data_IF_097274437061
#
_entry.id   IF_097274437061
#
_cell.length_a   1.000
_cell.length_b   1.000
_cell.length_c   1.000
_cell.angle_alpha   90.00
_cell.angle_beta   90.00
_cell.angle_gamma   90.00
#
_symmetry.space_group_name_H-M   'P 1'
#
loop_
_entity.id
_entity.type
_entity.pdbx_description
1 polymer ?
#
# COMPACT_ATOMS: atom_id res chain seq x y z
N UNK A 1 -48.01 24.34 -55.47
CA UNK A 1 -48.39 24.63 -54.21
C UNK A 1 -47.71 24.79 -53.52
N UNK A 2 -47.01 26.27 -52.82
CA UNK A 2 -45.37 26.56 -52.65
C UNK A 2 -45.28 26.44 -51.03
N UNK A 3 -44.88 25.68 -50.76
CA UNK A 3 -44.29 25.24 -49.05
C UNK A 3 -43.23 27.12 -48.68
N UNK A 4 -44.24 27.64 -47.77
CA UNK A 4 -43.46 28.56 -47.31
C UNK A 4 -42.32 28.77 -46.33
N UNK A 5 -41.26 29.31 -46.47
CA UNK A 5 -39.90 29.31 -45.63
C UNK A 5 -40.27 29.60 -43.82
N UNK A 6 -39.72 29.09 -43.16
CA UNK A 6 -40.30 29.34 -41.52
C UNK A 6 -39.29 30.19 -41.30
N UNK A 7 -39.33 31.56 -40.71
CA UNK A 7 -38.84 32.55 -40.32
C UNK A 7 -37.57 31.77 -38.82
N UNK A 8 -36.68 32.07 -39.00
CA UNK A 8 -35.85 31.80 -37.90
C UNK A 8 -36.10 33.15 -36.99
N UNK A 9 -36.60 32.88 -35.81
CA UNK A 9 -36.83 33.17 -34.80
C UNK A 9 -35.28 34.16 -34.33
N UNK A 10 -34.90 34.76 -34.53
CA UNK A 10 -33.95 35.64 -33.61
C UNK A 10 -34.47 35.67 -32.31
N UNK A 11 -33.87 34.79 -31.34
CA UNK A 11 -33.50 35.14 -30.21
C UNK A 11 -32.29 36.25 -29.77
N UNK A 12 -33.56 36.95 -29.23
CA UNK A 12 -32.70 38.37 -28.93
C UNK A 12 -31.98 37.69 -27.31
N UNK A 13 -30.95 38.04 -27.40
CA UNK A 13 -30.20 37.71 -26.08
C UNK A 13 -31.14 39.00 -24.78
N UNK A 14 -31.62 38.61 -24.07
CA UNK A 14 -32.02 39.01 -22.33
C UNK A 14 -31.63 38.33 -21.05
N UNK A 15 -30.76 38.96 -21.21
CA UNK A 15 -29.94 38.11 -20.23
C UNK A 15 -28.88 39.33 -19.60
N UNK A 16 -28.86 40.54 -19.88
CA UNK A 16 -28.17 41.35 -18.95
C UNK A 16 -29.06 42.48 -17.78
N UNK A 17 -28.92 41.10 -17.10
CA UNK A 17 -29.46 41.59 -15.22
C UNK A 17 -28.66 40.95 -14.34
N UNK A 18 -27.37 40.96 -14.23
CA UNK A 18 -26.41 40.75 -13.11
C UNK A 18 -25.01 40.59 -13.48
N UNK A 19 -24.64 41.76 -13.71
CA UNK A 19 -23.37 42.57 -13.58
C UNK A 19 -22.98 43.39 -12.91
N UNK A 20 -22.73 42.91 -11.67
CA UNK A 20 -21.90 43.91 -10.69
C UNK A 20 -20.90 44.51 -11.60
N UNK A 21 -20.13 45.98 -11.05
CA UNK A 21 -19.00 46.15 -12.13
C UNK A 21 -17.78 45.33 -12.00
N UNK A 22 -17.60 44.77 -13.25
CA UNK A 22 -16.42 43.90 -13.85
C UNK A 22 -15.30 44.51 -12.95
N UNK A 23 -14.58 43.91 -12.03
CA UNK A 23 -13.86 44.33 -11.12
C UNK A 23 -12.51 43.24 -11.43
N UNK A 24 -12.72 42.52 -12.04
CA UNK A 24 -11.41 41.73 -12.34
C UNK A 24 -10.78 41.54 -13.65
N UNK A 25 -11.63 42.35 -15.03
CA UNK A 25 -10.70 42.22 -15.94
C UNK A 25 -9.56 44.27 -15.75
N UNK A 26 -9.82 44.70 -15.15
CA UNK A 26 -8.62 45.62 -14.44
C UNK A 26 -7.69 45.48 -13.78
N UNK A 27 -7.38 43.97 -13.43
CA UNK A 27 -6.49 43.19 -12.74
C UNK A 27 -5.19 43.52 -13.98
N UNK A 28 -3.81 44.06 -13.06
CA UNK A 28 -2.76 43.76 -13.94
C UNK A 28 -2.47 42.39 -14.15
N UNK A 29 -1.49 42.55 -15.52
CA UNK A 29 -1.34 40.92 -15.74
C UNK A 29 -0.10 40.05 -14.81
N UNK A 30 0.75 40.99 -13.94
CA UNK A 30 1.17 40.44 -12.78
C UNK A 30 0.09 39.87 -11.94
N UNK A 31 -0.79 40.56 -11.08
CA UNK A 31 -2.13 40.66 -10.55
C UNK A 31 -2.28 38.95 -11.22
N UNK A 32 -2.75 39.02 -11.91
CA UNK A 32 -3.45 37.74 -12.83
C UNK A 32 -2.60 36.76 -13.26
N UNK A 33 -1.14 36.76 -13.35
CA UNK A 33 -0.22 36.03 -13.07
C UNK A 33 0.05 35.58 -11.93
N UNK A 34 0.00 35.91 -10.96
CA UNK A 34 -0.02 35.58 -9.48
C UNK A 34 -1.63 35.01 -8.86
N UNK A 35 -2.65 35.02 -9.67
CA UNK A 35 -3.51 34.46 -9.28
C UNK A 35 -3.22 32.84 -10.18
N UNK A 36 -2.88 33.29 -11.12
CA UNK A 36 -2.91 31.70 -12.37
C UNK A 36 -2.31 30.76 -11.86
N UNK A 37 -0.71 31.25 -10.59
CA UNK A 37 0.24 30.18 -10.89
C UNK A 37 -0.51 29.61 -9.28
N UNK A 38 -1.65 29.98 -8.55
CA UNK A 38 -1.98 29.24 -7.08
C UNK A 38 -2.67 28.58 -7.87
N UNK A 39 -3.65 28.52 -9.16
CA UNK A 39 -5.18 27.68 -9.74
C UNK A 39 -4.65 26.48 -10.36
N UNK A 40 -4.98 25.92 -10.42
CA UNK A 40 -4.92 24.37 -11.16
C UNK A 40 -5.12 24.61 -12.74
N UNK A 41 -4.75 24.00 -13.50
CA UNK A 41 -4.80 24.15 -14.75
C UNK A 41 -5.99 23.63 -15.07
N UNK A 42 -7.09 23.03 -14.52
CA UNK A 42 -8.29 22.97 -14.93
C UNK A 42 -9.19 24.03 -14.29
N UNK A 43 -8.80 25.29 -13.26
CA UNK A 43 -9.95 26.07 -12.67
C UNK A 43 -9.12 27.36 -13.62
N UNK A 44 -7.64 27.28 -14.33
CA UNK A 44 -7.05 28.27 -14.97
C UNK A 44 -7.96 27.90 -16.88
N UNK A 45 -8.39 26.93 -17.15
CA UNK A 45 -9.13 26.56 -18.21
C UNK A 45 -10.89 27.09 -17.75
N UNK A 46 -11.39 26.53 -16.59
CA UNK A 46 -12.47 27.42 -16.35
C UNK A 46 -12.65 29.15 -16.07
N UNK A 47 -11.78 29.49 -15.73
CA UNK A 47 -11.14 30.35 -15.95
C UNK A 47 -11.35 31.60 -16.92
N UNK A 48 -10.49 30.96 -18.25
CA UNK A 48 -10.54 31.64 -19.69
C UNK A 48 -12.26 30.89 -20.00
N UNK A 49 -12.96 30.10 -19.69
CA UNK A 49 -14.34 30.10 -20.19
C UNK A 49 -15.13 30.88 -19.75
N UNK A 50 -15.01 31.46 -18.64
CA UNK A 50 -16.02 32.58 -18.08
C UNK A 50 -16.10 33.97 -18.85
N UNK A 51 -14.81 34.89 -19.18
CA UNK A 51 -14.96 35.82 -19.99
C UNK A 51 -13.92 35.93 -21.19
N UNK A 52 -14.19 36.80 -22.21
CA UNK A 52 -13.64 36.76 -23.20
C UNK A 52 -12.43 37.46 -22.81
N UNK A 53 -11.91 38.41 -21.99
CA UNK A 53 -11.02 38.73 -21.75
C UNK A 53 -9.94 37.61 -20.95
N UNK A 54 -10.55 36.96 -20.07
CA UNK A 54 -9.62 35.51 -19.37
C UNK A 54 -9.36 35.06 -20.32
N UNK A 55 -10.12 34.62 -21.65
CA UNK A 55 -9.77 33.58 -22.89
C UNK A 55 -8.52 33.59 -23.26
N UNK A 56 -8.57 35.24 -23.99
CA UNK A 56 -7.27 35.43 -24.43
C UNK A 56 -5.88 36.16 -23.73
N UNK A 57 -5.98 36.29 -22.16
CA UNK A 57 -5.35 36.24 -21.46
C UNK A 57 -4.28 35.16 -21.09
N UNK A 58 -5.24 34.24 -20.33
CA UNK A 58 -4.87 32.97 -19.18
C UNK A 58 -3.90 31.95 -20.22
N UNK A 59 -3.82 31.93 -21.51
CA UNK A 59 -3.22 31.06 -22.10
C UNK A 59 -1.96 31.74 -22.24
N UNK A 60 -1.94 33.06 -22.49
CA UNK A 60 -0.20 33.46 -22.53
C UNK A 60 0.56 33.56 -21.21
N UNK A 61 -0.86 33.88 -20.14
CA UNK A 61 0.30 34.12 -18.52
C UNK A 61 0.33 33.10 -17.85
N UNK A 62 -0.38 31.70 -18.76
CA UNK A 62 -0.10 30.52 -17.75
C UNK A 62 1.20 30.17 -18.04
N UNK A 63 2.46 30.36 -17.01
CA UNK A 63 3.44 29.49 -16.60
C UNK A 63 3.83 27.89 -16.67
N UNK A 64 2.23 27.46 -16.15
CA UNK A 64 2.84 26.13 -15.97
C UNK A 64 1.56 25.11 -16.31
N UNK A 65 1.68 24.05 -16.29
CA UNK A 65 0.88 22.78 -16.83
C UNK A 65 1.07 21.32 -15.64
N UNK A 66 -0.30 21.81 -14.99
CA UNK A 66 -0.06 20.56 -13.60
C UNK A 66 -0.20 19.20 -13.71
N UNK A 67 -0.74 19.06 -15.13
CA UNK A 67 -0.74 17.68 -15.29
C UNK A 67 -1.28 17.45 -16.91
N UNK A 68 -0.64 16.56 -17.36
CA UNK A 68 -1.23 16.27 -19.16
C UNK A 68 -1.16 14.71 -19.16
N UNK A 69 -2.01 14.02 -19.74
CA UNK A 69 -2.13 12.39 -19.83
C UNK A 69 -2.52 12.81 -21.25
N UNK A 70 -1.65 11.82 -22.00
CA UNK A 70 -1.67 11.60 -23.45
C UNK A 70 -2.03 10.11 -23.46
N UNK A 71 -2.96 9.80 -24.16
CA UNK A 71 -3.63 8.40 -24.79
C UNK A 71 -3.19 8.10 -26.27
N UNK A 72 -2.29 8.83 -26.64
CA UNK A 72 -1.67 8.19 -27.87
C UNK A 72 -0.59 9.41 -28.09
N UNK A 73 0.49 9.04 -28.14
CA UNK A 73 1.61 9.79 -28.28
C UNK A 73 2.04 10.33 -30.00
N UNK A 74 0.94 9.59 -30.83
CA UNK A 74 1.10 10.28 -31.92
C UNK A 74 0.67 12.00 -32.04
N UNK A 75 1.89 13.09 -31.99
CA UNK A 75 1.90 14.41 -32.09
C UNK A 75 3.03 15.14 -32.68
N UNK A 76 2.54 15.56 -34.07
CA UNK A 76 2.81 16.74 -34.50
C UNK A 76 2.14 17.63 -34.67
N UNK A 77 2.17 19.08 -34.42
CA UNK A 77 3.65 19.25 -33.95
C UNK A 77 4.26 19.14 -32.34
N UNK A 78 5.42 19.44 -31.76
CA UNK A 78 6.15 19.76 -30.94
C UNK A 78 5.37 20.55 -29.90
N UNK A 79 5.20 20.32 -28.31
CA UNK A 79 5.04 21.46 -27.43
C UNK A 79 5.30 22.85 -27.79
N UNK A 80 4.73 23.40 -27.79
CA UNK A 80 5.15 25.02 -28.46
C UNK A 80 6.30 25.84 -28.01
N UNK A 81 7.48 25.70 -28.78
CA UNK A 81 8.86 25.86 -28.23
C UNK A 81 8.72 27.39 -27.54
N UNK A 82 7.72 27.74 -27.26
CA UNK A 82 7.70 29.15 -26.40
C UNK A 82 8.08 28.46 -24.84
N UNK A 83 9.28 29.28 -24.44
CA UNK A 83 9.54 28.96 -23.01
C UNK A 83 8.67 30.36 -22.26
N UNK A 84 8.28 29.86 -21.47
CA UNK A 84 8.40 28.77 -20.50
C UNK A 84 7.14 27.84 -19.42
N UNK A 85 6.96 27.30 -20.44
CA UNK A 85 5.63 26.03 -19.67
C UNK A 85 6.22 25.10 -18.83
N UNK A 86 6.03 25.17 -17.10
CA UNK A 86 6.69 23.83 -16.47
C UNK A 86 5.42 23.05 -16.89
N UNK A 87 6.10 21.90 -16.78
CA UNK A 87 5.19 20.58 -17.14
C UNK A 87 5.47 19.94 -16.02
N UNK A 88 4.67 20.07 -14.68
CA UNK A 88 4.83 19.36 -13.81
C UNK A 88 4.91 17.61 -13.69
N UNK A 89 3.86 17.22 -14.31
CA UNK A 89 2.98 15.96 -14.18
C UNK A 89 2.94 15.32 -15.73
N UNK A 90 3.66 14.06 -16.15
CA UNK A 90 3.05 13.08 -17.59
C UNK A 90 2.76 12.40 -17.03
N UNK A 91 1.63 12.17 -17.87
CA UNK A 91 0.53 10.24 -17.44
C UNK A 91 0.51 9.78 -19.11
N UNK A 92 1.32 8.91 -19.42
CA UNK A 92 1.40 8.47 -20.56
C UNK A 92 0.05 6.74 -21.04
N UNK A 93 -0.57 6.61 -21.28
CA UNK A 93 -1.45 5.67 -21.26
C UNK A 93 -2.20 5.28 -22.36
N UNK A 94 -1.57 4.93 -23.27
CA UNK A 94 -1.98 4.13 -24.50
C UNK A 94 -2.45 3.20 -24.87
N UNK A 95 -3.92 2.82 -25.74
CA UNK A 95 -4.78 2.16 -25.51
C UNK A 95 -4.15 0.90 -27.02
N UNK A 96 -3.44 1.29 -27.54
CA UNK A 96 -2.94 0.68 -28.70
C UNK A 96 -1.16 0.06 -28.40
N UNK A 97 -0.57 -0.47 -29.17
CA UNK A 97 0.60 -1.06 -28.99
C UNK A 97 1.56 0.06 -29.73
N UNK A 98 2.26 0.55 -29.03
CA UNK A 98 3.52 1.92 -30.07
C UNK A 98 4.80 1.62 -29.70
N UNK A 99 5.59 1.69 -30.27
CA UNK A 99 7.61 1.28 -30.40
C UNK A 99 7.82 2.40 -29.21
N UNK A 100 8.84 1.87 -28.79
CA UNK A 100 9.45 2.40 -27.37
C UNK A 100 9.92 4.10 -27.75
N UNK A 101 10.37 4.21 -29.61
CA UNK A 101 11.12 5.83 -30.17
C UNK A 101 9.63 6.51 -30.05
N UNK A 102 8.29 6.32 -30.21
CA UNK A 102 7.09 6.98 -30.32
C UNK A 102 7.31 7.91 -28.70
N UNK A 103 7.81 7.39 -27.91
CA UNK A 103 7.34 8.26 -26.38
C UNK A 103 9.16 9.05 -26.60
N UNK A 104 10.35 8.69 -27.19
CA UNK A 104 11.35 9.17 -26.54
C UNK A 104 11.58 11.02 -26.65
N UNK A 105 10.29 11.41 -27.93
CA UNK A 105 10.46 12.54 -28.60
C UNK A 105 9.38 13.81 -27.36
N UNK A 106 8.45 12.74 -27.06
CA UNK A 106 7.60 13.52 -26.09
C UNK A 106 8.39 13.30 -24.27
N UNK A 107 8.86 12.41 -23.89
CA UNK A 107 9.79 12.48 -22.68
C UNK A 107 10.97 13.76 -23.06
N UNK A 108 11.79 13.74 -24.08
CA UNK A 108 12.48 14.66 -24.33
C UNK A 108 12.45 16.48 -23.79
N UNK A 109 11.39 16.06 -24.76
CA UNK A 109 10.55 17.62 -24.67
C UNK A 109 9.95 17.94 -23.43
N UNK A 110 9.43 16.79 -22.92
CA UNK A 110 8.80 16.90 -21.07
C UNK A 110 9.72 17.37 -20.13
N UNK A 111 10.71 16.24 -20.48
CA UNK A 111 12.82 16.65 -19.63
C UNK A 111 12.37 18.17 -19.48
N UNK A 112 12.68 18.86 -20.52
CA UNK A 112 13.12 20.58 -20.96
C UNK A 112 12.38 21.39 -20.32
N UNK A 113 10.98 21.03 -20.26
CA UNK A 113 10.15 21.48 -19.34
C UNK A 113 9.87 21.75 -17.91
N UNK A 114 10.87 21.04 -17.17
CA UNK A 114 11.21 20.63 -15.77
C UNK A 114 10.10 19.48 -15.55
N UNK A 115 9.55 18.71 -16.29
CA UNK A 115 9.02 17.06 -15.64
C UNK A 115 9.67 16.58 -14.40
N UNK A 116 8.76 16.72 -13.59
CA UNK A 116 8.27 16.32 -11.72
C UNK A 116 7.96 14.63 -11.32
N UNK A 117 6.46 14.23 -12.23
CA UNK A 117 6.39 13.45 -12.14
C UNK A 117 5.76 13.03 -13.38
N UNK A 118 6.54 11.47 -13.38
CA UNK A 118 6.00 10.57 -14.65
C UNK A 118 5.12 9.58 -13.97
N UNK A 119 4.23 9.07 -15.06
CA UNK A 119 3.39 7.68 -15.41
C UNK A 119 3.04 7.01 -16.33
N UNK A 120 3.57 5.88 -16.58
CA UNK A 120 2.90 4.97 -17.74
C UNK A 120 2.49 4.23 -17.65
N UNK A 121 1.45 3.69 -18.21
CA UNK A 121 0.42 2.65 -18.08
C UNK A 121 0.67 1.85 -19.60
N UNK A 122 1.48 0.91 -19.94
CA UNK A 122 1.26 0.57 -21.03
C UNK A 122 0.53 -0.63 -21.30
N UNK A 123 0.05 -1.26 -22.35
CA UNK A 123 -0.47 -2.12 -22.62
C UNK A 123 0.59 -3.11 -22.56
N UNK A 124 0.63 -4.56 -22.45
CA UNK A 124 0.87 -5.63 -22.97
C UNK A 124 2.30 -5.85 -22.79
N UNK A 125 3.11 -4.83 -20.95
CA UNK A 125 4.36 -5.21 -21.14
C UNK A 125 5.37 -4.25 -21.76
N UNK A 126 5.08 -3.55 -22.94
CA UNK A 126 5.52 -3.30 -23.69
C UNK A 126 7.34 -2.07 -23.07
N UNK A 127 8.23 -1.95 -24.09
CA UNK A 127 9.06 -1.92 -23.77
C UNK A 127 9.33 -0.29 -23.60
N UNK A 128 9.82 -0.12 -22.35
CA UNK A 128 10.05 1.65 -22.04
C UNK A 128 11.21 2.30 -22.87
N UNK A 129 11.14 3.18 -23.55
CA UNK A 129 12.19 4.14 -23.69
C UNK A 129 13.37 4.24 -23.07
N UNK A 130 14.89 4.05 -23.37
CA UNK A 130 16.04 4.09 -22.61
C UNK A 130 15.96 5.36 -21.93
N UNK A 131 15.64 6.46 -21.65
CA UNK A 131 15.89 7.91 -21.62
C UNK A 131 15.01 7.65 -20.20
N UNK A 132 13.73 6.77 -19.85
CA UNK A 132 12.50 7.08 -18.74
C UNK A 132 13.51 7.41 -17.83
N UNK A 133 14.35 6.78 -16.82
CA UNK A 133 15.53 6.68 -15.84
C UNK A 133 16.28 7.77 -15.95
N UNK A 134 16.39 8.66 -17.22
CA UNK A 134 17.63 9.57 -17.24
C UNK A 134 17.21 11.14 -17.27
N UNK A 135 16.14 11.43 -16.95
CA UNK A 135 15.35 12.90 -16.31
C UNK A 135 15.60 12.89 -14.86
N UNK A 136 16.63 14.18 -14.82
CA UNK A 136 17.21 13.95 -13.73
C UNK A 136 16.17 14.90 -12.56
N UNK A 137 15.11 16.12 -12.96
CA UNK A 137 14.15 16.61 -12.11
C UNK A 137 12.76 15.62 -11.45
N UNK A 138 12.93 14.47 -11.78
CA UNK A 138 12.28 13.22 -11.68
C UNK A 138 12.35 13.05 -10.35
N UNK A 139 10.76 13.46 -9.58
CA UNK A 139 10.64 12.96 -8.21
C UNK A 139 9.83 11.95 -8.01
N UNK A 140 8.90 11.67 -8.89
CA UNK A 140 7.81 10.77 -8.76
C UNK A 140 8.05 9.41 -10.01
N UNK A 141 8.15 8.25 -10.12
CA UNK A 141 7.99 7.45 -11.08
C UNK A 141 6.93 6.25 -10.80
N UNK A 142 5.96 6.59 -11.97
CA UNK A 142 4.58 5.44 -11.93
C UNK A 142 4.73 4.72 -13.18
N UNK A 143 5.20 3.18 -12.68
CA UNK A 143 5.50 2.36 -13.85
C UNK A 143 4.67 0.98 -13.85
N UNK A 144 3.38 1.22 -15.13
CA UNK A 144 2.65 0.58 -15.04
C UNK A 144 2.85 -0.89 -16.00
N UNK A 145 2.50 -1.79 -16.23
CA UNK A 145 2.18 -3.06 -17.12
C UNK A 145 3.42 -3.13 -18.47
N UNK A 146 4.91 -2.33 -18.00
CA UNK A 146 5.33 -2.12 -18.87
C UNK A 146 6.69 -2.58 -18.49
N UNK A 147 7.53 -2.99 -19.47
CA UNK A 147 9.20 -3.76 -19.58
C UNK A 147 10.19 -2.46 -19.08
N UNK A 148 10.76 -2.60 -18.43
CA UNK A 148 12.11 -1.89 -18.36
C UNK A 148 13.73 -2.62 -18.73
N UNK A 149 14.04 -1.57 -20.05
CA UNK A 149 14.66 -2.42 -20.84
C UNK A 149 16.17 -2.51 -19.59
N UNK A 150 17.11 -3.66 -20.30
CA UNK A 150 18.27 -3.80 -19.04
C UNK A 150 19.27 -2.99 -19.54
N UNK A 151 19.45 -2.31 -20.38
CA UNK A 151 20.13 -1.04 -20.41
C UNK A 151 20.01 0.12 -20.44
N UNK A 152 18.97 0.24 -19.39
CA UNK A 152 18.68 1.54 -19.48
C UNK A 152 19.46 2.22 -18.17
N UNK A 153 20.10 3.42 -18.16
CA UNK A 153 20.43 4.06 -18.05
C UNK A 153 19.81 4.90 -16.65
N UNK A 154 20.22 4.96 -15.31
CA UNK A 154 19.12 5.26 -13.99
C UNK A 154 20.31 6.66 -14.01
N UNK A 155 19.66 7.64 -14.04
CA UNK A 155 20.23 8.98 -13.57
C UNK A 155 19.20 10.16 -12.99
N UNK A 156 18.53 9.39 -12.14
CA UNK A 156 17.34 10.22 -11.20
C UNK A 156 17.29 10.48 -9.80
N UNK A 157 18.75 11.27 -9.42
CA UNK A 157 19.34 11.85 -8.32
C UNK A 157 18.26 12.33 -7.37
N UNK A 158 17.17 12.98 -8.16
CA UNK A 158 15.65 13.64 -6.90
C UNK A 158 14.70 12.78 -6.78
N UNK A 159 14.65 11.53 -7.31
CA UNK A 159 13.82 10.66 -7.38
C UNK A 159 13.29 10.10 -5.83
N UNK A 160 12.36 10.56 -5.44
CA UNK A 160 11.70 9.86 -3.82
C UNK A 160 10.64 9.08 -3.71
N UNK A 161 9.85 9.28 -4.79
CA UNK A 161 8.91 7.75 -5.12
C UNK A 161 9.38 7.31 -6.31
N UNK A 162 9.06 5.73 -6.37
CA UNK A 162 9.42 4.80 -6.82
C UNK A 162 7.94 3.95 -7.03
N UNK A 163 7.59 3.60 -8.00
CA UNK A 163 5.99 2.66 -7.72
C UNK A 163 6.10 1.98 -9.50
N UNK A 164 6.21 0.46 -9.32
CA UNK A 164 6.70 -0.50 -10.24
C UNK A 164 5.30 -1.46 -9.97
N UNK A 165 3.97 -1.40 -10.94
CA UNK A 165 3.05 -2.46 -11.14
C UNK A 165 3.23 -3.26 -11.83
N UNK A 166 3.17 -4.69 -11.90
CA UNK A 166 3.34 -5.59 -12.93
C UNK A 166 4.83 -5.50 -14.16
N UNK A 167 5.38 -4.81 -13.70
CA UNK A 167 6.62 -4.25 -14.25
C UNK A 167 7.48 -5.52 -14.39
N UNK A 168 8.07 -5.58 -15.48
CA UNK A 168 8.84 -6.80 -16.11
C UNK A 168 11.01 -5.67 -15.73
N UNK A 169 11.25 -6.08 -14.95
CA UNK A 169 12.66 -5.19 -14.35
C UNK A 169 13.17 -5.85 -13.92
N UNK A 170 15.06 -5.93 -14.76
CA UNK A 170 16.18 -6.97 -14.03
C UNK A 170 16.43 -6.01 -12.88
N UNK A 171 17.41 -7.08 -11.78
CA UNK A 171 17.88 -6.93 -10.69
C UNK A 171 18.89 -5.65 -10.66
N UNK A 172 19.92 -5.92 -11.50
CA UNK A 172 20.44 -4.66 -12.32
C UNK A 172 20.06 -3.61 -12.13
N UNK A 173 19.19 -3.41 -12.25
CA UNK A 173 18.09 -2.25 -13.06
C UNK A 173 17.64 -1.12 -11.77
N UNK A 174 17.42 -2.36 -11.08
CA UNK A 174 16.89 -1.67 -9.92
C UNK A 174 18.16 -1.30 -8.64
N UNK A 175 19.53 -2.21 -8.94
CA UNK A 175 20.48 -2.04 -7.86
C UNK A 175 20.94 -0.39 -8.54
N UNK A 176 20.77 -0.16 -9.61
CA UNK A 176 21.42 0.95 -10.26
C UNK A 176 20.10 2.16 -10.16
N UNK A 177 19.37 1.80 -9.98
CA UNK A 177 18.06 3.22 -9.59
C UNK A 177 18.34 3.11 -7.91
N UNK A 178 18.53 2.34 -7.05
CA UNK A 178 19.21 2.83 -5.69
C UNK A 178 20.10 3.06 -5.35
N UNK A 179 20.93 3.12 -6.17
CA UNK A 179 22.65 4.10 -6.19
C UNK A 179 22.20 5.18 -6.78
N UNK A 180 21.56 5.16 -7.67
CA UNK A 180 21.36 6.95 -8.70
C UNK A 180 20.09 7.40 -7.74
N UNK A 181 19.38 6.91 -6.59
CA UNK A 181 18.00 7.88 -6.10
C UNK A 181 18.32 8.01 -4.32
N UNK A 182 19.94 8.83 -4.32
CA UNK A 182 19.93 8.75 -2.56
C UNK A 182 18.85 9.33 -2.02
N UNK A 183 17.61 9.82 -2.74
CA UNK A 183 16.99 10.52 -1.68
C UNK A 183 15.33 9.78 -1.90
N UNK A 184 15.78 8.24 -2.42
CA UNK A 184 14.44 7.63 -2.82
C UNK A 184 13.63 7.19 -1.26
N UNK A 185 12.42 7.71 -1.02
CA UNK A 185 11.89 7.34 0.32
C UNK A 185 10.98 5.95 0.28
N UNK A 186 10.05 6.42 -1.02
CA UNK A 186 9.12 5.12 -1.10
C UNK A 186 9.55 4.44 -2.28
N UNK A 187 9.28 2.89 -2.20
CA UNK A 187 9.46 1.97 -2.95
C UNK A 187 8.36 1.02 -2.83
N UNK A 188 7.22 1.41 -4.13
CA UNK A 188 6.49 -0.05 -4.30
C UNK A 188 6.61 -0.53 -5.43
N UNK A 189 6.31 -2.24 -4.99
CA UNK A 189 7.15 -3.55 -6.11
C UNK A 189 6.09 -4.40 -6.18
N UNK A 190 4.98 -4.00 -6.80
CA UNK A 190 3.92 -4.74 -6.93
C UNK A 190 3.66 -6.07 -8.22
N UNK A 191 3.84 -6.80 -8.09
CA UNK A 191 3.54 -7.78 -8.92
C UNK A 191 4.42 -7.55 -10.64
N UNK A 192 5.95 -7.44 -9.83
CA UNK A 192 6.87 -7.04 -10.67
C UNK A 192 7.63 -9.02 -10.67
N UNK A 193 8.01 -9.11 -12.41
CA UNK A 193 9.09 -9.94 -12.83
C UNK A 193 9.91 -9.71 -13.64
N UNK A 194 11.34 -10.39 -13.71
CA UNK A 194 12.85 -9.80 -13.99
C UNK A 194 13.92 -9.97 -13.04
N UNK A 195 13.15 -10.45 -11.84
CA UNK A 195 14.63 -10.70 -10.96
C UNK A 195 15.31 -11.90 -11.27
N UNK A 196 16.21 -11.72 -11.59
CA UNK A 196 17.29 -12.88 -11.58
C UNK A 196 17.17 -13.69 -12.49
N UNK A 197 18.18 -13.76 -13.77
CA UNK A 197 18.97 -14.63 -14.61
C UNK A 197 18.91 -16.24 -14.24
N UNK A 198 18.03 -16.94 -14.04
CA UNK A 198 18.37 -18.59 -13.19
C UNK A 198 16.88 -18.95 -13.31
N UNK A 199 17.00 -20.36 -12.96
CA UNK A 199 16.05 -21.34 -12.34
C UNK A 199 15.75 -20.97 -10.94
N UNK A 200 16.40 -19.99 -10.43
CA UNK A 200 16.11 -19.77 -8.69
C UNK A 200 16.41 -18.35 -8.30
N UNK A 201 15.42 -17.67 -9.13
CA UNK A 201 15.69 -16.06 -9.42
C UNK A 201 15.38 -15.71 -8.01
N UNK A 202 16.22 -14.62 -7.81
CA UNK A 202 15.91 -14.10 -6.28
C UNK A 202 16.27 -11.99 -6.57
N UNK A 203 15.62 -11.77 -5.27
CA UNK A 203 15.97 -9.85 -5.42
C UNK A 203 16.38 -9.65 -3.80
N UNK A 204 17.00 -8.59 -4.46
CA UNK A 204 18.24 -7.84 -3.15
C UNK A 204 18.19 -6.68 -3.42
N UNK A 205 17.51 -6.53 -1.90
CA UNK A 205 17.71 -4.78 -1.97
C UNK A 205 18.09 -4.51 -0.73
N UNK A 206 19.00 -3.45 -1.54
CA UNK A 206 20.04 -2.58 -0.28
C UNK A 206 19.74 -1.18 -0.63
N UNK A 207 19.01 -0.62 0.42
CA UNK A 207 19.06 1.25 0.14
C UNK A 207 18.85 1.46 1.76
N UNK A 208 19.76 2.39 2.39
CA UNK A 208 19.54 2.81 3.69
C UNK A 208 18.07 4.27 3.18
N UNK A 209 17.90 4.46 2.15
CA UNK A 209 17.02 5.88 2.19
C UNK A 209 15.73 5.73 2.46
N UNK A 210 15.17 4.33 1.69
CA UNK A 210 13.93 4.01 1.61
C UNK A 210 13.48 3.90 2.91
N UNK A 211 12.26 4.32 3.51
CA UNK A 211 11.41 4.51 4.23
C UNK A 211 10.12 3.59 4.43
N UNK A 212 9.42 3.57 3.06
CA UNK A 212 8.41 2.80 2.93
C UNK A 212 8.41 1.88 2.05
N UNK A 213 8.44 0.82 2.08
CA UNK A 213 8.41 -0.20 1.06
C UNK A 213 6.96 -1.35 0.71
N UNK A 214 6.78 -1.77 -0.12
CA UNK A 214 5.70 -2.84 -0.69
C UNK A 214 6.12 -3.29 -1.45
N UNK A 215 6.70 -4.57 -1.03
CA UNK A 215 7.37 -5.76 -1.86
C UNK A 215 5.69 -6.64 -1.87
N UNK A 216 5.32 -7.07 -2.97
CA UNK A 216 4.42 -8.44 -4.09
C UNK A 216 4.57 -8.91 -4.87
N UNK A 217 5.91 -9.85 -4.79
CA UNK A 217 6.04 -10.86 -5.58
C UNK A 217 5.08 -11.15 -7.24
N UNK A 218 5.06 -11.07 -7.95
CA UNK A 218 4.35 -11.91 -9.25
C UNK A 218 4.41 -13.57 -9.01
N UNK A 219 6.14 -13.66 -9.10
CA UNK A 219 6.48 -14.93 -9.55
C UNK A 219 6.90 -15.59 -8.35
N UNK A 220 7.81 -16.80 -8.68
CA UNK A 220 8.10 -17.86 -7.62
C UNK A 220 9.64 -17.23 -7.72
N UNK A 221 9.92 -16.72 -6.41
CA UNK A 221 11.35 -16.12 -6.22
C UNK A 221 11.21 -17.24 -5.05
N UNK A 222 12.63 -17.56 -5.83
CA UNK A 222 13.68 -18.56 -4.85
C UNK A 222 14.13 -17.90 -3.57
N UNK A 223 14.44 -16.48 -3.44
CA UNK A 223 15.64 -15.90 -2.86
C UNK A 223 15.16 -14.43 -2.62
N UNK A 224 14.79 -13.84 -1.42
CA UNK A 224 14.76 -12.40 -1.29
C UNK A 224 15.36 -11.74 -0.13
N UNK A 225 15.86 -10.88 -0.43
CA UNK A 225 17.37 -10.35 0.82
C UNK A 225 16.89 -8.58 1.01
N UNK A 226 15.95 -8.42 1.74
CA UNK A 226 15.80 -6.59 2.15
C UNK A 226 16.79 -6.25 3.31
N UNK A 227 17.44 -5.20 2.80
CA UNK A 227 18.20 -4.61 3.64
C UNK A 227 18.30 -3.16 3.77
N UNK A 228 17.37 -2.79 4.12
CA UNK A 228 17.07 -1.33 4.63
C UNK A 228 17.24 -0.88 6.07
N UNK A 229 18.17 -0.40 6.44
CA UNK A 229 17.80 0.10 7.77
C UNK A 229 17.31 1.30 8.17
N UNK A 230 16.91 2.35 7.22
CA UNK A 230 15.86 3.51 7.51
C UNK A 230 14.60 2.89 7.29
N UNK A 231 13.89 1.68 7.22
CA UNK A 231 12.48 1.35 6.72
C UNK A 231 11.88 1.41 7.99
N UNK A 232 10.66 2.69 7.75
CA UNK A 232 9.44 3.13 8.79
C UNK A 232 8.43 2.10 8.84
N UNK A 233 8.44 1.62 7.65
CA UNK A 233 6.78 0.61 7.06
C UNK A 233 7.24 -0.34 5.66
N UNK A 234 7.28 -1.85 6.56
CA UNK A 234 7.18 -2.61 5.08
C UNK A 234 6.05 -3.35 5.05
N UNK A 235 5.68 -3.63 3.83
CA UNK A 235 4.70 -4.77 3.05
C UNK A 235 5.13 -5.49 2.71
N UNK A 236 5.51 -7.17 3.33
CA UNK A 236 6.12 -8.24 2.57
C UNK A 236 5.19 -8.59 2.49
N UNK A 237 4.79 -9.91 0.88
CA UNK A 237 4.13 -11.06 1.16
C UNK A 237 5.38 -11.90 0.32
N UNK A 238 5.29 -13.10 0.80
CA UNK A 238 5.68 -14.22 0.19
C UNK A 238 5.05 -15.22 -0.74
N UNK A 239 5.38 -16.25 -1.90
CA UNK A 239 4.68 -16.72 -2.44
C UNK A 239 5.38 -18.20 -2.41
N UNK A 240 4.19 -19.20 -2.65
CA UNK A 240 4.47 -20.43 -2.16
C UNK A 240 6.15 -20.96 -2.35
N UNK A 241 6.84 -20.23 -3.19
CA UNK A 241 8.12 -21.31 -3.57
C UNK A 241 9.13 -20.22 -3.23
N UNK A 242 9.37 -19.37 -1.84
CA UNK A 242 10.41 -18.66 -1.42
C UNK A 242 11.05 -20.37 -1.02
N UNK A 243 12.37 -20.24 -0.58
CA UNK A 243 13.34 -21.01 -0.46
C UNK A 243 14.17 -20.07 1.02
N UNK A 244 14.45 -18.77 0.61
CA UNK A 244 15.15 -17.82 1.17
C UNK A 244 14.77 -16.59 1.62
N UNK A 245 14.27 -16.15 2.47
CA UNK A 245 14.24 -14.92 3.34
C UNK A 245 15.00 -14.22 4.24
N UNK A 246 15.83 -12.97 3.59
CA UNK A 246 16.37 -12.30 4.88
C UNK A 246 16.04 -10.93 5.00
N UNK A 247 15.41 -10.38 5.62
CA UNK A 247 14.98 -9.33 6.49
C UNK A 247 15.98 -8.97 7.78
N UNK A 248 16.88 -7.95 7.36
CA UNK A 248 17.47 -7.14 7.84
C UNK A 248 17.35 -6.19 9.52
N UNK A 249 17.93 -6.07 10.05
CA UNK A 249 17.15 -5.09 11.08
C UNK A 249 16.93 -3.73 10.20
N UNK A 250 15.89 -3.54 11.53
CA UNK A 250 15.42 -1.85 10.77
C UNK A 250 14.52 -1.64 12.39
N UNK A 251 15.80 -0.60 12.95
CA UNK A 251 15.19 0.24 14.33
C UNK A 251 14.57 1.43 14.16
N UNK A 252 14.02 1.68 12.69
CA UNK A 252 12.73 2.98 12.86
C UNK A 252 11.85 2.62 12.31
N UNK A 253 11.88 1.18 11.99
CA UNK A 253 10.42 0.48 11.65
C UNK A 253 9.30 0.85 12.92
N UNK A 254 7.88 1.49 12.06
CA UNK A 254 6.62 1.90 13.10
C UNK A 254 5.51 0.92 12.38
N UNK A 255 5.70 0.33 11.18
CA UNK A 255 4.43 -0.35 10.65
C UNK A 255 4.80 -1.81 9.72
N UNK A 256 4.95 -2.92 10.70
CA UNK A 256 5.12 -3.98 9.72
C UNK A 256 4.13 -4.95 9.51
N UNK A 257 4.11 -5.51 8.14
CA UNK A 257 2.75 -6.17 7.29
C UNK A 257 3.84 -7.40 6.59
N UNK A 258 3.68 -8.75 7.24
CA UNK A 258 4.07 -9.69 6.44
C UNK A 258 3.55 -10.74 6.04
N UNK A 259 3.32 -11.48 5.38
CA UNK A 259 2.62 -12.66 4.52
C UNK A 259 3.63 -13.50 4.21
N UNK A 260 3.28 -14.55 4.57
CA UNK A 260 4.25 -15.67 4.30
C UNK A 260 3.54 -16.75 3.67
N UNK A 261 3.41 -16.90 2.25
CA UNK A 261 2.86 -18.16 1.70
C UNK A 261 3.34 -19.57 2.34
N UNK A 262 2.18 -20.53 2.14
CA UNK A 262 2.94 -21.53 2.38
C UNK A 262 3.82 -22.69 1.24
N UNK A 263 4.66 -22.68 1.63
CA UNK A 263 5.70 -23.75 0.70
C UNK A 263 5.49 -25.25 0.93
N UNK A 264 5.44 -26.13 -0.18
CA UNK A 264 5.29 -27.29 -0.27
C UNK A 264 6.94 -28.12 -0.10
N UNK A 265 7.79 -26.86 -0.46
CA UNK A 265 9.03 -27.81 0.17
C UNK A 265 9.55 -27.19 1.38
N UNK A 266 10.57 -28.15 1.78
CA UNK A 266 11.94 -27.77 3.00
C UNK A 266 12.38 -26.35 2.74
N UNK A 267 11.98 -25.51 3.77
CA UNK A 267 12.12 -24.21 3.77
C UNK A 267 13.56 -24.09 4.13
N UNK A 268 14.34 -23.59 3.27
CA UNK A 268 15.82 -23.50 3.62
C UNK A 268 16.74 -22.58 4.33
N UNK A 269 16.30 -21.49 4.46
CA UNK A 269 16.45 -20.71 5.67
C UNK A 269 15.45 -19.49 5.91
N UNK A 270 15.16 -18.86 6.58
CA UNK A 270 14.05 -17.53 7.08
C UNK A 270 14.90 -16.93 7.88
N UNK A 271 15.13 -15.52 7.97
CA UNK A 271 16.20 -15.14 8.58
C UNK A 271 14.98 -13.56 8.72
N UNK A 272 14.07 -13.92 9.91
CA UNK A 272 13.34 -12.09 10.16
C UNK A 272 13.51 -11.98 11.32
N UNK A 273 13.69 -13.17 12.58
CA UNK A 273 13.95 -12.46 14.06
C UNK A 273 15.04 -11.04 13.86
N UNK A 274 16.10 -10.92 13.28
CA UNK A 274 16.99 -9.72 13.83
C UNK A 274 16.34 -8.50 13.17
N UNK A 275 15.01 -8.56 12.23
CA UNK A 275 13.78 -7.22 11.72
C UNK A 275 13.16 -7.21 13.12
N UNK A 276 12.65 -8.07 13.45
CA UNK A 276 11.79 -8.09 14.95
C UNK A 276 12.12 -7.74 16.10
N UNK A 277 13.60 -8.18 16.55
CA UNK A 277 13.94 -8.00 17.53
C UNK A 277 14.88 -6.82 17.70
N UNK A 278 15.13 -5.41 16.49
CA UNK A 278 15.09 -4.34 16.22
C UNK A 278 14.02 -3.08 16.68
N UNK A 279 12.62 -3.61 16.37
CA UNK A 279 11.32 -3.46 16.06
C UNK A 279 10.78 -2.50 17.26
N UNK A 280 11.78 -2.17 18.20
CA UNK A 280 11.06 -1.41 19.44
C UNK A 280 10.28 0.23 19.33
N UNK A 281 9.89 0.40 18.27
CA UNK A 281 9.03 1.59 17.93
C UNK A 281 7.70 1.05 16.97
N UNK A 282 7.58 -0.52 16.73
CA UNK A 282 6.73 -0.78 16.11
C UNK A 282 5.21 -0.59 16.80
N UNK A 283 4.53 0.17 16.21
CA UNK A 283 3.33 0.21 16.10
C UNK A 283 2.04 -0.54 15.97
N UNK A 284 2.03 -1.18 14.86
CA UNK A 284 1.25 -1.90 14.09
C UNK A 284 2.08 -3.41 13.38
N UNK A 285 1.82 -4.55 14.02
CA UNK A 285 2.29 -5.58 13.28
C UNK A 285 1.20 -6.16 12.85
N UNK A 286 1.25 -6.88 11.57
CA UNK A 286 0.40 -7.87 10.81
C UNK A 286 1.58 -8.81 10.28
N UNK A 287 1.12 -10.24 11.15
CA UNK A 287 1.44 -11.10 10.40
C UNK A 287 0.28 -12.43 10.08
N UNK A 288 1.20 -12.60 8.89
CA UNK A 288 -0.06 -13.12 8.37
C UNK A 288 0.72 -14.60 7.43
N UNK A 289 -0.78 -15.46 6.94
CA UNK A 289 -0.14 -17.00 6.66
C UNK A 289 0.75 -17.73 7.44
N UNK A 290 2.16 -18.12 6.97
CA UNK A 290 3.01 -18.68 7.52
C UNK A 290 4.06 -18.19 8.44
N UNK A 291 3.85 -16.81 8.69
CA UNK A 291 4.73 -16.15 9.62
C UNK A 291 4.99 -16.04 10.93
N UNK A 292 3.74 -16.64 11.55
CA UNK A 292 3.56 -17.23 12.45
C UNK A 292 4.56 -18.63 13.17
N UNK A 293 4.49 -19.62 12.21
CA UNK A 293 5.30 -20.77 12.02
C UNK A 293 6.53 -20.92 11.69
N UNK A 294 6.89 -19.60 11.21
CA UNK A 294 8.89 -18.98 11.03
C UNK A 294 8.73 -18.69 12.14
N UNK A 295 8.33 -17.73 12.97
CA UNK A 295 8.76 -16.89 13.64
C UNK A 295 8.91 -18.03 14.92
N UNK A 296 7.90 -18.82 15.34
CA UNK A 296 7.83 -20.11 16.38
C UNK A 296 9.30 -20.75 16.05
N UNK A 297 9.70 -21.28 14.97
CA UNK A 297 10.87 -21.91 15.10
C UNK A 297 12.15 -21.39 15.04
N UNK A 298 11.95 -19.32 14.62
CA UNK A 298 13.42 -18.91 14.97
C UNK A 298 13.79 -18.49 16.09
N UNK A 299 12.61 -18.81 17.34
CA UNK A 299 12.50 -18.74 18.49
C UNK A 299 12.17 -19.37 19.52
N UNK A 300 12.09 -20.95 18.76
CA UNK A 300 12.01 -22.06 19.94
C UNK A 300 12.92 -22.30 21.02
N UNK A 301 13.85 -22.14 20.95
CA UNK A 301 15.04 -22.52 22.43
C UNK A 301 14.86 -20.47 22.96
N UNK A 302 14.21 -19.68 22.46
CA UNK A 302 13.99 -18.67 23.09
C UNK A 302 12.66 -18.45 24.14
N UNK A 303 12.73 -18.51 25.79
CA UNK A 303 11.57 -18.57 26.58
C UNK A 303 10.74 -17.38 26.31
N UNK A 304 11.35 -16.29 26.64
CA UNK A 304 10.63 -15.06 26.36
C UNK A 304 11.94 -13.89 25.45
N UNK A 305 10.89 -13.05 24.52
CA UNK A 305 11.22 -12.15 23.60
C UNK A 305 12.14 -11.16 24.26
N UNK A 306 13.43 -10.81 23.87
CA UNK A 306 14.35 -9.74 24.76
C UNK A 306 13.89 -8.41 24.51
N UNK A 307 12.72 -8.28 23.20
CA UNK A 307 12.25 -6.65 22.93
C UNK A 307 11.07 -6.15 23.42
N UNK A 308 10.57 -5.53 24.30
CA UNK A 308 9.38 -5.21 24.65
C UNK A 308 9.00 -4.18 23.64
N UNK A 309 7.81 -4.46 23.09
CA UNK A 309 6.89 -3.66 21.91
C UNK A 309 5.94 -2.88 22.40
N UNK A 310 7.01 -1.50 23.43
CA UNK A 310 5.85 -0.81 24.39
C UNK A 310 5.04 0.07 23.67
N UNK A 311 5.18 0.57 22.26
CA UNK A 311 4.76 1.37 21.51
C UNK A 311 3.51 0.82 20.69
N UNK A 312 3.54 -0.64 20.53
CA UNK A 312 2.62 -1.82 19.77
C UNK A 312 1.06 -1.10 20.21
N UNK A 313 0.13 -0.92 19.61
CA UNK A 313 -1.08 -0.63 19.60
C UNK A 313 -2.05 -1.51 18.64
N UNK A 314 -1.31 -2.14 17.27
CA UNK A 314 -1.73 -2.64 16.73
C UNK A 314 -1.46 -4.46 16.57
N UNK A 315 -2.00 -5.34 16.76
CA UNK A 315 -1.40 -6.60 16.31
C UNK A 315 -2.46 -7.44 15.75
N UNK A 316 -2.06 -7.68 14.33
CA UNK A 316 -2.74 -9.50 13.64
C UNK A 316 -2.07 -10.54 13.12
N UNK A 317 -2.32 -11.51 13.79
CA UNK A 317 -1.87 -12.87 13.55
C UNK A 317 -2.67 -13.75 12.91
N UNK A 318 -2.06 -14.68 12.33
CA UNK A 318 -2.63 -16.00 11.48
C UNK A 318 -2.51 -17.02 12.19
N UNK A 319 -2.81 -17.88 12.93
CA UNK A 319 -2.06 -18.91 13.99
C UNK A 319 -2.52 -20.14 13.49
N UNK A 320 -1.85 -21.03 13.26
CA UNK A 320 -2.39 -22.61 13.47
C UNK A 320 -2.44 -23.45 14.24
N UNK A 321 -3.73 -23.23 15.03
CA UNK A 321 -3.65 -24.09 16.36
C UNK A 321 -3.54 -25.68 16.38
N UNK A 322 -3.37 -25.84 15.45
CA UNK A 322 -2.60 -27.70 15.40
C UNK A 322 -1.41 -27.78 15.64
N UNK A 323 -0.81 -26.87 15.99
CA UNK A 323 0.76 -26.51 16.05
C UNK A 323 0.77 -25.81 17.22
N UNK A 324 1.94 -26.86 17.57
CA UNK A 324 2.06 -26.73 19.50
C UNK A 324 2.75 -25.31 19.55
N UNK A 325 3.58 -25.21 18.93
CA UNK A 325 5.05 -23.68 18.61
C UNK A 325 4.20 -22.45 18.15
N UNK A 326 3.16 -22.64 17.84
CA UNK A 326 1.95 -21.30 17.29
C UNK A 326 1.82 -20.28 18.70
N UNK A 327 1.05 -21.11 19.48
CA UNK A 327 0.12 -20.55 20.31
C UNK A 327 1.09 -20.13 21.88
N UNK A 328 2.30 -20.99 21.62
CA UNK A 328 3.29 -20.52 22.78
C UNK A 328 4.14 -19.58 22.79
N UNK A 329 4.42 -19.42 20.66
CA UNK A 329 5.18 -18.34 20.55
C UNK A 329 4.19 -17.01 20.26
N UNK A 330 2.75 -17.04 19.94
CA UNK A 330 1.52 -16.43 20.26
C UNK A 330 1.61 -15.67 21.29
N UNK A 331 1.73 -16.39 22.28
CA UNK A 331 1.92 -15.92 24.43
C UNK A 331 2.67 -15.08 24.79
N UNK A 332 3.97 -15.62 24.21
CA UNK A 332 5.91 -14.71 24.03
C UNK A 332 5.31 -13.32 23.64
N UNK A 333 4.89 -13.49 22.28
CA UNK A 333 4.41 -12.26 21.56
C UNK A 333 3.39 -11.24 22.35
N UNK A 334 2.52 -11.73 22.95
CA UNK A 334 1.70 -10.88 24.08
C UNK A 334 1.89 -10.41 24.70
N UNK A 335 2.82 -11.00 26.07
CA UNK A 335 3.94 -10.93 26.82
C UNK A 335 4.30 -9.48 26.84
N UNK A 336 4.93 -9.49 25.65
CA UNK A 336 5.93 -8.44 24.91
C UNK A 336 5.19 -7.57 24.58
N UNK A 337 3.73 -6.92 24.70
CA UNK A 337 3.11 -6.15 24.07
C UNK A 337 1.99 -5.03 25.05
N UNK A 338 2.72 -4.68 26.05
CA UNK A 338 1.85 -4.26 27.38
C UNK A 338 1.08 -3.23 27.17
N UNK A 339 0.59 -2.35 25.89
CA UNK A 339 -0.31 -1.54 25.22
C UNK A 339 -0.76 -1.81 24.26
N UNK A 340 -1.07 -2.77 24.02
CA UNK A 340 -1.81 -3.22 22.28
C UNK A 340 -3.35 -2.97 23.41
N UNK A 341 -3.70 -2.20 22.04
CA UNK A 341 -5.50 -1.40 22.14
C UNK A 341 -6.19 -2.68 21.20
N UNK A 342 -5.16 -3.00 20.00
CA UNK A 342 -5.98 -3.83 18.88
C UNK A 342 -5.52 -4.95 18.66
N UNK A 343 -6.27 -6.36 19.26
CA UNK A 343 -5.70 -7.58 18.16
C UNK A 343 -6.85 -8.36 17.59
N UNK A 344 -6.23 -8.58 16.29
CA UNK A 344 -6.91 -9.25 15.47
C UNK A 344 -6.17 -10.86 15.45
N UNK A 345 -7.07 -11.98 15.66
CA UNK A 345 -6.69 -13.59 15.49
C UNK A 345 -7.28 -13.71 14.23
N UNK A 346 -6.50 -14.67 13.11
CA UNK A 346 -6.76 -15.44 12.44
C UNK A 346 -6.70 -16.94 12.36
N UNK A 347 -7.35 -17.71 12.55
CA UNK A 347 -7.13 -19.08 12.59
C UNK A 347 -7.03 -19.76 11.07
N UNK A 348 -5.76 -20.21 11.04
CA UNK A 348 -5.09 -20.73 9.73
C UNK A 348 -5.23 -22.55 9.77
N UNK A 349 -6.03 -23.10 9.09
CA UNK A 349 -5.85 -24.39 8.94
C UNK A 349 -7.35 -25.24 9.00
N UNK A 350 -7.04 -26.48 8.39
CA UNK A 350 -8.23 -27.33 8.78
C UNK A 350 -7.99 -28.37 10.42
N UNK A 351 -8.40 -27.62 11.41
CA UNK A 351 -8.64 -28.14 12.73
C UNK A 351 -9.22 -29.50 12.33
N UNK A 352 -8.07 -31.01 12.47
CA UNK A 352 -9.45 -32.16 12.36
C UNK A 352 -9.65 -32.21 14.27
N UNK A 353 -10.20 -32.64 14.40
CA UNK A 353 -11.20 -32.61 16.14
C UNK A 353 -10.03 -33.18 16.81
N UNK A 354 -8.95 -34.34 16.41
CA UNK A 354 -7.78 -35.01 17.03
C UNK A 354 -6.81 -34.96 17.10
N UNK A 355 -6.51 -34.00 16.86
CA UNK A 355 -5.25 -32.73 17.14
C UNK A 355 -5.19 -32.14 18.16
N UNK A 356 -5.61 -31.96 19.24
CA UNK A 356 -5.69 -31.18 20.72
C UNK A 356 -3.84 -31.41 20.52
N UNK A 357 -3.39 -30.46 20.84
CA UNK A 357 -1.45 -30.52 21.53
C UNK A 357 -2.05 -31.19 23.09
N UNK A 358 -1.70 -31.71 23.86
CA UNK A 358 -1.56 -31.86 24.99
C UNK A 358 -0.89 -30.80 26.09
N UNK A 359 -1.54 -30.00 27.23
CA UNK A 359 -0.53 -30.00 27.81
C UNK A 359 -0.07 -28.48 28.50
N UNK A 360 -0.89 -27.42 27.81
CA UNK A 360 -1.00 -26.48 28.75
C UNK A 360 -2.52 -25.33 28.57
N UNK A 361 -2.78 -25.39 30.23
CA UNK A 361 -3.67 -24.88 30.33
C UNK A 361 -3.54 -23.14 30.30
N UNK A 362 -4.12 -22.70 28.97
CA UNK A 362 -3.78 -21.46 28.12
C UNK A 362 -4.05 -20.25 29.31
N UNK A 363 -4.97 -20.56 30.69
CA UNK A 363 -5.95 -19.60 31.42
C UNK A 363 -5.56 -18.98 31.99
N UNK A 364 -4.34 -19.88 32.82
CA UNK A 364 -3.19 -19.64 33.76
C UNK A 364 -2.21 -18.25 32.84
N UNK A 365 -2.01 -19.00 31.75
CA UNK A 365 -0.77 -17.82 31.28
C UNK A 365 -1.47 -16.77 30.39
N UNK A 366 -2.48 -16.72 29.92
CA UNK A 366 -3.56 -15.78 29.85
C UNK A 366 -3.83 -14.71 30.85
N UNK A 367 -4.00 -15.14 31.92
CA UNK A 367 -4.02 -14.63 33.02
C UNK A 367 -2.87 -13.63 33.58
N UNK A 368 -1.90 -14.20 33.10
CA UNK A 368 -0.64 -13.10 33.24
C UNK A 368 -0.46 -12.42 32.22
N UNK A 369 -1.30 -12.10 31.78
CA UNK A 369 -0.77 -11.26 30.47
C UNK A 369 -1.65 -10.08 30.60
N UNK A 370 -0.97 -8.76 30.99
CA UNK A 370 -1.51 -7.54 31.72
C UNK A 370 -2.06 -6.60 30.65
N UNK A 371 -1.52 -7.03 29.13
CA UNK A 371 -2.61 -5.98 27.98
C UNK A 371 -3.86 -6.84 27.58
N UNK A 372 -4.19 -8.10 27.97
CA UNK A 372 -5.19 -8.33 27.43
C UNK A 372 -6.35 -8.13 28.54
N UNK A 373 -6.19 -7.61 29.45
CA UNK A 373 -6.80 -7.02 31.15
C UNK A 373 -6.52 -5.62 30.90
N UNK A 374 -5.76 -5.11 30.65
CA UNK A 374 -5.88 -3.84 31.32
C UNK A 374 -5.82 -2.68 29.90
N UNK A 375 -5.54 -2.73 28.88
CA UNK A 375 -4.31 -2.20 27.64
C UNK A 375 -5.85 -2.53 26.09
N UNK A 376 -6.30 -3.65 25.86
CA UNK A 376 -7.21 -4.52 24.75
C UNK A 376 -8.77 -3.17 24.70
N UNK A 377 -8.37 -2.82 24.22
CA UNK A 377 -9.87 -1.99 23.15
C UNK A 377 -11.01 -2.76 22.15
N UNK A 378 -10.19 -2.98 21.10
CA UNK A 378 -10.71 -3.77 20.28
C UNK A 378 -10.22 -5.47 19.94
N UNK A 379 -10.89 -6.49 19.46
CA UNK A 379 -10.78 -7.96 19.82
C UNK A 379 -11.30 -8.00 18.42
N UNK A 380 -10.27 -8.90 17.29
CA UNK A 380 -11.18 -9.57 15.97
C UNK A 380 -11.08 -11.02 15.98
N UNK A 381 -11.56 -12.09 16.17
CA UNK A 381 -11.61 -13.27 15.93
C UNK A 381 -11.83 -13.95 14.39
N UNK A 382 -11.42 -13.91 13.58
CA UNK A 382 -11.46 -14.68 12.34
C UNK A 382 -11.73 -15.99 11.88
N UNK A 383 -12.45 -16.68 11.67
CA UNK A 383 -12.49 -18.50 10.88
C UNK A 383 -12.60 -18.73 12.84
N UNK A 384 -13.48 -18.53 13.77
CA UNK A 384 -13.84 -19.34 14.68
C UNK A 384 -14.17 -20.15 14.63
N UNK A 385 -13.59 -21.31 15.14
CA UNK A 385 -14.64 -22.45 15.27
C UNK A 385 -14.91 -22.62 16.67
N UNK A 386 -16.34 -23.28 16.92
CA UNK A 386 -16.20 -24.06 18.45
C UNK A 386 -15.46 -25.05 19.02
N UNK A 387 -14.69 -25.25 19.24
CA UNK A 387 -13.58 -25.49 19.62
C UNK A 387 -13.13 -25.64 21.38
N UNK A 388 -12.66 -26.40 22.02
CA UNK A 388 -12.43 -26.12 23.44
C UNK A 388 -11.35 -25.00 23.73
N UNK A 389 -10.24 -25.36 22.98
CA UNK A 389 -9.50 -23.83 23.52
C UNK A 389 -10.07 -22.67 22.86
N UNK A 390 -10.45 -22.42 21.58
CA UNK A 390 -10.88 -21.39 21.02
C UNK A 390 -12.34 -21.01 21.96
N UNK A 391 -13.11 -21.67 22.53
CA UNK A 391 -14.28 -21.54 23.79
C UNK A 391 -13.25 -20.35 24.75
N UNK A 392 -12.67 -20.97 25.26
CA UNK A 392 -11.61 -21.05 26.28
C UNK A 392 -11.01 -19.59 26.29
N UNK A 393 -10.41 -19.47 25.27
CA UNK A 393 -9.97 -17.99 25.05
C UNK A 393 -10.24 -16.89 24.46
N UNK A 394 -12.08 -16.95 24.24
CA UNK A 394 -12.66 -15.82 23.59
C UNK A 394 -13.59 -15.80 24.99
N UNK A 395 -14.08 -17.17 26.04
CA UNK A 395 -14.55 -16.71 27.14
C UNK A 395 -13.33 -16.26 28.08
N UNK A 396 -12.27 -16.30 28.29
CA UNK A 396 -11.13 -15.30 28.99
C UNK A 396 -10.98 -13.94 28.37
N UNK A 397 -11.16 -13.80 27.21
CA UNK A 397 -11.23 -12.39 26.88
C UNK A 397 -12.62 -11.72 27.27
N UNK A 398 -13.43 -11.97 27.27
CA UNK A 398 -14.54 -11.34 27.41
C UNK A 398 -14.87 -11.64 28.65
N UNK A 399 -14.27 -12.40 29.61
CA UNK A 399 -14.54 -11.77 31.20
C UNK A 399 -13.54 -10.94 31.65
N UNK A 400 -11.63 -11.50 31.34
CA UNK A 400 -11.24 -10.53 31.96
C UNK A 400 -10.60 -9.06 31.05
N UNK A 401 -11.14 -9.13 30.48
CA UNK A 401 -11.10 -7.58 29.70
C UNK A 401 -11.42 -6.27 29.98
N UNK A 402 -10.94 -5.51 30.67
CA UNK A 402 -12.15 -4.76 31.65
C UNK A 402 -12.57 -3.01 30.32
N UNK A 403 -11.35 -3.43 29.66
CA UNK A 403 -11.57 -2.10 28.96
C UNK A 403 -11.59 -2.13 27.03
N UNK A 404 -12.73 -3.86 27.07
CA UNK A 404 -12.73 -4.15 25.70
C UNK A 404 -13.93 -3.57 25.25
N UNK A 405 -14.41 -2.51 24.10
CA UNK A 405 -15.08 -2.03 24.03
C UNK A 405 -16.15 -2.75 21.98
N UNK A 406 -15.52 -3.46 21.69
CA UNK A 406 -15.62 -3.82 20.15
C UNK A 406 -15.06 -5.34 20.14
N UNK A 407 -16.49 -6.31 19.75
CA UNK A 407 -15.73 -7.63 19.44
C UNK A 407 -16.31 -7.67 18.10
N UNK A 408 -15.57 -8.30 17.32
CA UNK A 408 -15.85 -8.65 15.90
C UNK A 408 -15.87 -10.54 15.50
N UNK A 409 -16.55 -11.16 15.92
CA UNK A 409 -16.35 -12.45 15.53
C UNK A 409 -16.74 -13.11 13.72
N UNK A 410 -16.01 -13.64 13.18
CA UNK A 410 -16.70 -14.06 11.68
C UNK A 410 -16.17 -15.58 11.77
N UNK A 411 -17.32 -16.45 11.29
CA UNK A 411 -17.56 -17.55 12.32
C UNK A 411 -18.14 -18.64 10.83
N UNK A 412 -18.97 -19.78 10.92
CA UNK A 412 -18.98 -20.57 9.21
C UNK A 412 -20.87 -20.06 10.09
N UNK A 413 -21.39 -20.65 9.66
CA UNK A 413 -23.02 -20.54 9.15
C UNK A 413 -23.31 -20.94 10.32
N UNK A 414 -23.44 -22.74 10.66
CA UNK A 414 -23.99 -23.50 11.22
C UNK A 414 -23.20 -23.63 12.98
N UNK A 415 -22.51 -22.40 13.14
CA UNK A 415 -21.86 -22.05 14.68
C UNK A 415 -22.81 -20.77 15.80
N UNK A 416 -23.51 -20.19 14.61
CA UNK A 416 -24.89 -19.06 15.22
C UNK A 416 -24.71 -18.91 16.29
N UNK A 417 -25.60 -20.38 16.66
CA UNK A 417 -26.29 -19.91 17.94
C UNK A 417 -25.25 -20.42 19.27
N UNK A 418 -23.75 -21.02 18.90
CA UNK A 418 -22.63 -21.24 20.12
C UNK A 418 -22.16 -20.28 20.11
N UNK A 419 -21.66 -19.27 18.98
CA UNK A 419 -21.09 -17.91 19.34
C UNK A 419 -22.29 -16.88 19.81
N UNK A 420 -23.53 -17.14 19.13
CA UNK A 420 -24.31 -16.17 20.20
C UNK A 420 -24.32 -16.35 22.39
N UNK A 421 -23.81 -17.71 22.35
CA UNK A 421 -24.17 -18.03 23.68
C UNK A 421 -22.92 -17.81 24.74
N UNK A 422 -21.76 -17.59 23.91
CA UNK A 422 -20.52 -17.38 24.41
C UNK A 422 -20.59 -15.75 24.77
N UNK A 423 -21.44 -15.13 23.53
CA UNK A 423 -21.02 -13.23 23.56
C UNK A 423 -21.49 -13.62 24.18
N UNK A 424 -22.88 -14.23 24.86
CA UNK A 424 -23.89 -13.67 26.08
C UNK A 424 -22.96 -13.74 27.58
N UNK A 425 -22.10 -14.15 27.46
CA UNK A 425 -21.47 -14.65 29.00
C UNK A 425 -20.95 -13.08 29.39
N UNK A 426 -20.41 -12.01 28.62
CA UNK A 426 -20.36 -10.69 28.79
C UNK A 426 -21.96 -9.60 29.19
N UNK A 427 -21.79 -9.11 30.37
CA UNK A 427 -23.27 -8.50 30.99
C UNK A 427 -22.99 -7.80 30.80
N UNK A 428 -22.60 -6.56 29.79
CA UNK A 428 -22.62 -5.57 28.96
C UNK A 428 -23.45 -5.15 28.31
N UNK A 429 -24.11 -3.93 28.18
CA UNK A 429 -25.04 -3.35 27.39
C UNK A 429 -24.32 -3.43 25.73
N UNK A 430 -25.32 -4.02 25.11
CA UNK A 430 -24.36 -4.56 23.89
C UNK A 430 -25.33 -3.47 22.61
N UNK A 431 -24.84 -2.37 22.51
CA UNK A 431 -25.25 -1.44 22.26
C UNK A 431 -25.54 -1.27 20.42
N UNK A 432 -24.90 -2.36 19.69
CA UNK A 432 -25.21 -2.49 18.57
C UNK A 432 -24.87 -4.11 17.63
N UNK A 433 -25.52 -4.94 17.40
CA UNK A 433 -25.23 -6.25 16.58
C UNK A 433 -25.68 -6.23 15.13
N UNK A 434 -24.86 -6.38 14.20
CA UNK A 434 -24.70 -5.86 12.28
C UNK A 434 -24.05 -7.39 12.08
N UNK A 435 -24.95 -8.29 11.56
CA UNK A 435 -24.56 -9.18 10.84
C UNK A 435 -24.85 -8.30 9.06
N UNK A 436 -23.25 -8.52 8.54
CA UNK A 436 -22.96 -8.35 7.34
C UNK A 436 -23.17 -9.33 6.24
N UNK A 437 -23.56 -9.16 5.25
CA UNK A 437 -23.35 -10.61 4.33
C UNK A 437 -22.78 -11.44 3.98
N UNK A 438 -22.92 -12.65 3.35
CA UNK A 438 -21.97 -13.89 2.52
C UNK A 438 -21.54 -14.54 3.63
N UNK A 439 -20.56 -14.10 4.98
CA UNK A 439 -19.96 -14.95 5.91
C UNK A 439 -20.35 -14.80 7.25
N UNK A 440 -20.81 -15.32 8.30
CA UNK A 440 -21.83 -15.29 9.66
C UNK A 440 -20.64 -14.30 10.31
N UNK A 441 -20.79 -13.10 10.46
CA UNK A 441 -19.95 -11.97 10.96
C UNK A 441 -21.02 -11.27 12.20
N UNK A 442 -20.44 -11.17 13.13
CA UNK A 442 -21.17 -10.64 15.04
C UNK A 442 -20.13 -9.66 14.86
N UNK A 443 -20.82 -8.38 15.01
CA UNK A 443 -19.90 -7.21 15.58
C UNK A 443 -20.91 -7.09 17.05
N UNK A 444 -20.21 -6.95 18.12
CA UNK A 444 -20.98 -5.93 19.41
C UNK A 444 -19.42 -4.99 20.04
N UNK A 445 -20.99 -4.10 19.91
CA UNK A 445 -20.12 -2.88 20.52
C UNK A 445 -20.43 -3.08 22.32
N UNK A 446 -19.64 -2.87 22.94
CA UNK A 446 -20.15 -2.56 24.54
C UNK A 446 -19.69 -1.41 25.14
N UNK A 447 -20.39 -0.76 25.70
CA UNK A 447 -20.79 0.84 26.48
C UNK A 447 -19.34 1.03 27.69
#
# INVERSE_FOLDING_TARGET
>A
MGRRPRKRRHRRAAAAAAEGPDCFSHLTEDLLRSILNRLSTRFAARLAAVSRHFRREVPALLERVDSLTLTEPAFEPSLPETPPLLLRRLDIAPHRVMPASAFRAVLNDAAQHGLSELGFRLVRRQRLPKNVLSVKSLVVLDLNTCAVPPWCEARCPCLRTLKLQRVAIHQDTINRILVSASCLETLEMEYCTGFGTGKDGGCTLVSPSVRYLVFRPTQKQAETAIRASGLRMVTLYTRGRAKKLELASAPEITKAYLHFAKSPRIMESFTVRPFLDAGVRLQCLKLGGHAMKILSSEYEEIPKLMVMFQDLRILSVSVDLSNEQEPVFLLKLLESCPNLQKFTLSVAGKCSENNLPPSVDPTDRLASISCLTSSLVQFKFRGFKPQEYQKKLMGFLLTQAMNLKMVHVEFEKNDLATVEEMLSVRTGTVQNKSTKYKKSYIQMDYS
#
